data_IF_846767512784
#
_entry.id   IF_846767512784
#
_cell.length_a   1.000
_cell.length_b   1.000
_cell.length_c   1.000
_cell.angle_alpha   90.00
_cell.angle_beta   90.00
_cell.angle_gamma   90.00
#
_symmetry.space_group_name_H-M   'P 1'
#
loop_
_entity.id
_entity.type
_entity.pdbx_description
1 polymer ?
#
# COMPACT_ATOMS: atom_id res chain seq x y z
N UNK A 1 1.04 -8.70 -22.22
CA UNK A 1 0.32 -8.33 -21.05
C UNK A 1 0.45 -8.65 -19.92
N UNK A 2 1.21 -8.24 -18.91
CA UNK A 2 1.60 -9.14 -17.96
C UNK A 2 0.84 -8.64 -16.64
N UNK A 3 -0.13 -9.67 -16.30
CA UNK A 3 -1.38 -9.44 -15.00
C UNK A 3 -0.57 -9.17 -14.05
N UNK A 4 -1.04 -8.23 -13.20
CA UNK A 4 -0.53 -8.04 -11.87
C UNK A 4 -1.53 -7.54 -11.03
N UNK A 5 -0.92 -8.10 -9.62
CA UNK A 5 -1.85 -8.12 -8.38
C UNK A 5 -1.22 -7.78 -7.15
N UNK A 6 -1.95 -6.85 -6.55
CA UNK A 6 -1.21 -6.43 -5.08
C UNK A 6 -1.96 -6.60 -4.08
N UNK A 7 -1.96 -7.37 -3.34
CA UNK A 7 -3.00 -7.71 -2.15
C UNK A 7 -2.03 -7.03 -0.98
N UNK A 8 -2.52 -6.52 -0.28
CA UNK A 8 -2.20 -5.38 0.83
C UNK A 8 -2.79 -5.29 2.43
N UNK A 9 -1.48 -5.46 2.92
CA UNK A 9 -2.03 -5.30 4.36
C UNK A 9 -3.03 -7.01 4.98
N UNK A 10 -2.61 -7.97 4.40
CA UNK A 10 -3.63 -9.22 4.03
C UNK A 10 -2.82 -10.08 5.11
N UNK A 11 -3.49 -11.45 6.11
CA UNK A 11 -2.73 -11.92 6.16
C UNK A 11 -2.27 -13.19 5.99
N UNK A 12 -0.73 -13.50 5.20
CA UNK A 12 -0.58 -14.58 4.85
C UNK A 12 -0.19 -15.56 5.72
N UNK A 13 -0.76 -16.38 5.25
CA UNK A 13 -0.73 -18.05 6.37
C UNK A 13 0.22 -19.26 4.61
N UNK A 14 1.09 -19.19 5.67
CA UNK A 14 1.75 -20.44 4.82
C UNK A 14 2.07 -21.75 5.18
N UNK A 15 1.82 -22.59 5.59
CA UNK A 15 2.06 -23.66 6.82
C UNK A 15 3.27 -24.30 6.32
N UNK A 16 3.88 -24.42 5.30
CA UNK A 16 4.87 -24.90 4.20
C UNK A 16 5.85 -24.41 4.38
N UNK A 17 5.84 -23.06 4.67
CA UNK A 17 7.32 -22.15 4.82
C UNK A 17 7.32 -21.21 6.75
N UNK A 18 6.01 -21.99 7.23
CA UNK A 18 5.57 -21.64 8.81
C UNK A 18 5.43 -19.81 9.11
N UNK A 19 5.00 -19.73 8.01
CA UNK A 19 4.74 -18.59 7.75
C UNK A 19 3.68 -18.15 8.26
N UNK A 20 3.16 -16.94 9.51
CA UNK A 20 1.68 -16.10 9.49
C UNK A 20 2.09 -15.00 10.21
N UNK A 21 2.02 -13.91 9.34
CA UNK A 21 2.59 -12.49 9.09
C UNK A 21 1.11 -11.76 8.43
N UNK A 22 1.57 -10.38 8.98
CA UNK A 22 0.85 -9.23 8.00
C UNK A 22 1.79 -8.75 6.98
N UNK A 23 1.23 -8.94 5.46
CA UNK A 23 2.33 -8.77 4.96
C UNK A 23 1.04 -8.16 3.38
N UNK A 24 2.12 -7.59 2.49
CA UNK A 24 2.08 -7.20 1.02
C UNK A 24 2.01 -8.68 0.36
N UNK A 25 1.40 -8.77 -0.53
CA UNK A 25 1.58 -9.70 -1.26
C UNK A 25 1.52 -9.35 -2.49
N UNK A 26 2.76 -9.55 -3.93
CA UNK A 26 2.27 -9.16 -5.46
C UNK A 26 2.81 -10.38 -6.26
N UNK A 27 1.20 -10.35 -7.00
CA UNK A 27 1.36 -11.71 -7.84
C UNK A 27 1.75 -11.07 -9.22
N UNK A 28 2.16 -11.47 -10.27
CA UNK A 28 2.77 -11.32 -11.25
C UNK A 28 2.19 -12.62 -12.43
N UNK A 29 1.83 -12.81 -13.03
CA UNK A 29 0.95 -13.60 -13.95
C UNK A 29 0.59 -15.13 -13.68
N UNK A 30 -0.11 -14.69 -11.90
CA UNK A 30 -0.80 -15.94 -11.26
C UNK A 30 0.27 -16.61 -10.03
N UNK A 31 2.25 -15.79 -10.17
CA UNK A 31 3.18 -16.42 -9.68
C UNK A 31 3.61 -15.01 -8.41
N UNK A 32 3.78 -15.34 -7.54
CA UNK A 32 4.33 -15.12 -6.32
C UNK A 32 5.46 -14.20 -6.42
N UNK A 33 5.41 -13.11 -6.96
CA UNK A 33 6.51 -12.30 -7.56
C UNK A 33 7.56 -11.61 -6.09
N UNK A 34 6.79 -10.72 -5.30
CA UNK A 34 7.54 -10.37 -3.92
C UNK A 34 6.42 -10.28 -2.87
N UNK A 35 6.92 -10.42 -1.84
CA UNK A 35 6.31 -10.24 0.10
C UNK A 35 7.01 -9.00 0.34
N UNK A 36 6.03 -8.05 1.08
CA UNK A 36 7.05 -7.04 2.02
C UNK A 36 6.21 -6.74 3.06
N UNK A 37 7.28 -6.06 4.19
CA UNK A 37 6.11 -5.79 5.36
C UNK A 37 5.24 -4.92 4.77
N UNK A 38 4.05 -4.71 5.30
CA UNK A 38 2.95 -3.51 4.88
C UNK A 38 4.00 -2.23 5.54
N UNK A 39 4.12 -1.19 4.66
CA UNK A 39 4.05 0.04 5.34
C UNK A 39 3.71 0.95 5.54
N UNK A 40 3.32 1.72 6.37
CA UNK A 40 1.87 3.09 6.75
C UNK A 40 1.79 3.58 5.85
N UNK A 41 0.67 3.63 5.96
CA UNK A 41 -0.09 4.49 4.34
C UNK A 41 0.87 5.70 4.20
N UNK A 42 1.21 6.05 3.34
CA UNK A 42 2.50 7.30 3.37
C UNK A 42 1.43 8.32 3.51
N UNK A 43 1.27 9.33 4.40
CA UNK A 43 0.35 9.90 4.52
C UNK A 43 0.92 11.48 3.67
N UNK A 44 -0.61 11.36 3.15
CA UNK A 44 -0.86 12.09 1.93
C UNK A 44 -0.34 13.78 2.79
N UNK A 45 0.81 14.28 2.03
CA UNK A 45 1.16 15.66 2.86
C UNK A 45 0.20 16.63 2.19
N UNK A 46 -0.81 17.35 2.94
CA UNK A 46 -1.25 18.21 2.80
C UNK A 46 -0.61 19.66 2.53
N UNK A 47 -0.65 20.31 1.70
CA UNK A 47 0.18 21.44 1.89
C UNK A 47 -0.88 22.55 2.31
N UNK A 48 -1.10 22.78 3.50
CA UNK A 48 -1.41 24.01 3.49
C UNK A 48 -2.39 25.25 3.14
N UNK A 49 -0.92 25.43 1.79
CA UNK A 49 -0.91 26.78 1.13
C UNK A 49 -1.82 27.62 0.65
N UNK A 50 -2.73 26.29 0.19
CA UNK A 50 -3.93 26.28 -1.15
C UNK A 50 -4.80 27.40 0.10
N UNK A 51 -5.05 27.18 1.06
CA UNK A 51 -6.88 28.08 1.79
C UNK A 51 -6.54 29.32 2.21
N UNK A 52 -5.11 30.07 2.11
CA UNK A 52 -4.92 31.31 2.71
C UNK A 52 -5.17 32.81 1.96
N UNK A 53 -5.63 32.49 0.98
CA UNK A 53 -5.63 33.43 -0.59
C UNK A 53 -7.31 34.28 -0.35
N UNK A 54 -8.24 33.99 0.58
CA UNK A 54 -9.62 34.24 0.38
C UNK A 54 -10.33 34.98 1.46
N UNK A 55 -9.41 35.41 2.23
CA UNK A 55 -9.72 36.50 3.34
C UNK A 55 -9.26 38.18 3.02
N UNK A 56 -9.48 38.45 2.22
CA UNK A 56 -9.44 39.93 1.98
C UNK A 56 -9.80 40.69 0.92
N UNK A 57 -11.12 41.14 1.58
CA UNK A 57 -12.06 42.16 0.40
C UNK A 57 -13.66 42.00 1.26
N UNK A 58 -14.25 42.80 2.05
CA UNK A 58 -15.22 42.48 2.40
C UNK A 58 -15.60 43.40 3.60
#
# INVERSE_FOLDING_TARGET
MSAKTLLKSGRLVDPSQGLDEVLDLLLVDGIVASLERTSPPRKMQMSWIALASSCRRG
#
